data_IF_004147068331
#
_entry.id   IF_004147068331
#
_cell.length_a   1.000
_cell.length_b   1.000
_cell.length_c   1.000
_cell.angle_alpha   90.00
_cell.angle_beta   90.00
_cell.angle_gamma   90.00
#
_symmetry.space_group_name_H-M   'P 1'
#
loop_
_entity.id
_entity.type
_entity.pdbx_description
1 polymer ?
#
# COMPACT_ATOMS: atom_id res chain seq x y z
N UNK A 1 53.41 15.37 -13.52
CA UNK A 1 53.88 15.26 -14.74
C UNK A 1 53.44 14.27 -15.96
N UNK A 2 53.75 14.58 -17.12
CA UNK A 2 54.07 15.17 -18.25
C UNK A 2 55.39 14.03 -18.52
N UNK A 3 55.50 13.35 -19.96
CA UNK A 3 54.79 13.54 -21.09
C UNK A 3 54.49 12.51 -21.26
N UNK A 4 53.77 11.25 -22.45
CA UNK A 4 52.89 12.05 -23.58
C UNK A 4 53.84 11.99 -24.73
N UNK A 5 53.50 11.17 -25.54
CA UNK A 5 53.22 11.53 -27.32
C UNK A 5 52.56 9.79 -27.84
N UNK A 6 51.84 9.19 -28.30
CA UNK A 6 51.02 9.86 -29.91
C UNK A 6 52.19 8.83 -30.92
N UNK A 7 51.63 8.59 -32.13
CA UNK A 7 49.80 8.79 -32.69
C UNK A 7 50.28 7.72 -33.97
N UNK A 8 49.28 7.38 -34.58
CA UNK A 8 47.53 8.15 -34.67
C UNK A 8 46.76 6.96 -34.59
N UNK A 9 45.73 5.87 -35.41
CA UNK A 9 44.91 7.23 -36.30
C UNK A 9 43.20 6.43 -36.56
N UNK A 10 42.23 6.75 -35.78
CA UNK A 10 41.26 7.45 -36.33
C UNK A 10 41.01 6.99 -38.16
N UNK A 11 39.65 6.55 -37.90
CA UNK A 11 38.59 6.65 -38.99
C UNK A 11 36.76 6.86 -38.42
N UNK A 12 36.50 7.91 -38.95
CA UNK A 12 34.91 8.12 -38.60
C UNK A 12 33.90 8.73 -39.85
N UNK A 13 32.76 8.40 -40.14
CA UNK A 13 32.13 8.22 -41.14
C UNK A 13 30.69 8.43 -40.96
N UNK A 14 30.00 9.59 -41.77
CA UNK A 14 28.62 9.80 -40.98
C UNK A 14 27.75 9.80 -42.69
N UNK A 15 26.14 9.77 -42.09
CA UNK A 15 25.23 10.02 -42.66
C UNK A 15 24.66 10.23 -44.38
N UNK A 16 24.12 9.74 -44.85
CA UNK A 16 23.40 9.73 -45.56
C UNK A 16 21.45 10.28 -45.18
N UNK A 17 20.86 11.31 -45.59
CA UNK A 17 19.09 11.11 -45.44
C UNK A 17 18.86 11.10 -46.99
N UNK A 18 17.40 10.52 -47.45
CA UNK A 18 16.17 11.00 -48.22
C UNK A 18 15.69 11.20 -47.38
N UNK A 19 14.42 12.13 -48.18
CA UNK A 19 13.07 12.03 -47.55
C UNK A 19 12.14 11.83 -47.89
N UNK A 20 11.03 11.56 -47.73
CA UNK A 20 10.04 11.94 -48.00
C UNK A 20 8.85 12.66 -46.91
N UNK A 21 8.05 13.61 -47.60
CA UNK A 21 6.59 14.49 -46.39
C UNK A 21 5.62 14.31 -46.82
N UNK A 22 4.82 14.07 -45.68
CA UNK A 22 3.56 14.08 -45.78
C UNK A 22 2.62 15.01 -44.60
N UNK A 23 1.82 15.55 -45.02
CA UNK A 23 0.68 16.58 -44.01
C UNK A 23 -0.35 16.63 -43.02
N UNK A 24 0.04 17.00 -41.97
CA UNK A 24 -1.59 17.07 -41.36
C UNK A 24 -2.45 15.97 -41.11
N UNK A 25 -2.97 15.58 -40.33
CA UNK A 25 -4.17 16.09 -39.93
C UNK A 25 -4.31 15.46 -38.62
N UNK A 26 -4.97 16.06 -37.08
CA UNK A 26 -5.73 15.55 -36.08
C UNK A 26 -6.20 14.48 -35.80
N UNK A 27 -6.04 13.14 -35.27
CA UNK A 27 -7.10 12.38 -34.77
C UNK A 27 -6.89 12.46 -33.17
N UNK A 28 -8.11 11.76 -32.69
CA UNK A 28 -8.33 11.80 -31.88
C UNK A 28 -7.95 10.90 -30.96
N UNK A 29 -7.85 10.38 -29.30
CA UNK A 29 -6.98 9.34 -28.89
C UNK A 29 -7.73 8.14 -28.86
N UNK A 30 -8.55 7.53 -29.72
CA UNK A 30 -9.21 6.55 -29.74
C UNK A 30 -8.82 5.22 -28.58
N UNK A 31 -9.39 5.09 -27.52
CA UNK A 31 -8.75 3.29 -27.01
C UNK A 31 -8.36 2.15 -28.45
N UNK A 32 -7.20 1.19 -28.06
CA UNK A 32 -7.21 0.33 -29.24
C UNK A 32 -7.89 -1.02 -28.98
N UNK A 33 -9.04 -0.78 -29.32
CA UNK A 33 -10.11 -1.87 -29.45
C UNK A 33 -9.29 -3.36 -29.50
N UNK A 34 -9.30 -4.06 -28.70
CA UNK A 34 -8.46 -5.70 -29.15
C UNK A 34 -9.37 -5.95 -30.57
N UNK A 35 -8.80 -6.32 -31.50
CA UNK A 35 -9.15 -6.84 -32.61
C UNK A 35 -9.77 -8.44 -32.53
N UNK A 36 -10.81 -8.49 -33.34
CA UNK A 36 -11.50 -9.84 -33.06
C UNK A 36 -10.86 -10.63 -33.84
N UNK A 37 -9.94 -11.69 -33.19
CA UNK A 37 -9.57 -13.24 -33.22
C UNK A 37 -10.95 -14.05 -32.93
N UNK A 38 -11.31 -14.90 -33.94
CA UNK A 38 -12.39 -15.81 -33.87
C UNK A 38 -13.33 -16.36 -32.71
N UNK A 39 -14.59 -16.56 -32.71
CA UNK A 39 -15.21 -16.66 -31.64
C UNK A 39 -14.72 -18.50 -31.28
N UNK A 40 -13.25 -18.51 -30.64
CA UNK A 40 -13.38 -20.11 -29.90
C UNK A 40 -14.61 -19.95 -28.66
N UNK A 41 -15.68 -20.60 -28.58
CA UNK A 41 -16.19 -21.41 -27.99
C UNK A 41 -15.14 -21.53 -26.29
N UNK A 42 -15.02 -20.27 -25.47
CA UNK A 42 -14.34 -20.21 -24.02
C UNK A 42 -15.79 -20.49 -23.53
N UNK A 43 -16.63 -21.56 -23.53
CA UNK A 43 -17.42 -22.22 -22.15
C UNK A 43 -16.52 -22.09 -20.66
N UNK A 44 -17.24 -21.97 -19.94
CA UNK A 44 -16.89 -21.13 -18.36
C UNK A 44 -16.54 -22.93 -18.12
N UNK A 45 -14.46 -23.22 -18.30
CA UNK A 45 -13.72 -24.15 -17.74
C UNK A 45 -14.20 -24.30 -16.02
N UNK A 46 -15.25 -23.42 -15.45
CA UNK A 46 -15.52 -24.51 -13.98
C UNK A 46 -14.63 -25.43 -13.77
N UNK A 47 -13.65 -25.06 -13.48
CA UNK A 47 -12.54 -26.31 -13.06
C UNK A 47 -13.80 -27.24 -12.25
N UNK A 48 -13.51 -28.33 -12.64
CA UNK A 48 -14.39 -29.62 -11.91
C UNK A 48 -13.62 -29.89 -10.31
N UNK A 49 -14.79 -29.30 -9.73
CA UNK A 49 -14.00 -29.39 -8.21
C UNK A 49 -14.43 -30.80 -7.47
N UNK A 50 -13.27 -31.20 -7.00
CA UNK A 50 -13.55 -32.25 -5.96
C UNK A 50 -14.80 -32.61 -5.59
N UNK A 51 -15.36 -33.55 -5.37
CA UNK A 51 -16.50 -34.32 -4.23
C UNK A 51 -16.64 -33.58 -2.87
N UNK A 52 -15.32 -32.91 -2.41
CA UNK A 52 -15.47 -32.58 -1.47
C UNK A 52 -16.33 -31.50 -0.85
N UNK A 53 -16.75 -30.32 -2.10
CA UNK A 53 -16.95 -29.35 -2.53
C UNK A 53 -18.50 -29.01 -2.34
N UNK A 54 -19.45 -30.04 -2.96
CA UNK A 54 -20.29 -30.86 -2.66
C UNK A 54 -21.22 -30.86 -1.54
N UNK A 55 -21.93 -30.52 -0.30
CA UNK A 55 -22.81 -30.76 0.05
C UNK A 55 -22.10 -29.93 1.77
N UNK A 56 -21.29 -28.77 1.47
CA UNK A 56 -20.85 -27.78 2.57
C UNK A 56 -22.03 -26.99 2.40
N UNK A 57 -22.34 -26.81 3.64
CA UNK A 57 -23.41 -26.03 4.24
C UNK A 57 -23.09 -24.68 4.61
N UNK A 58 -21.64 -24.48 5.48
CA UNK A 58 -21.41 -23.47 6.05
C UNK A 58 -19.56 -24.23 6.84
N UNK A 59 -18.72 -22.67 6.86
CA UNK A 59 -17.58 -22.89 7.55
C UNK A 59 -17.64 -21.89 9.08
N UNK A 60 -17.87 -22.19 9.71
CA UNK A 60 -17.30 -21.53 11.31
C UNK A 60 -15.91 -21.02 11.66
N UNK A 61 -15.41 -20.31 11.23
CA UNK A 61 -14.05 -19.89 11.65
C UNK A 61 -13.44 -19.32 12.91
N UNK A 62 -12.78 -20.05 13.67
CA UNK A 62 -12.64 -19.72 15.33
C UNK A 62 -10.81 -19.45 15.26
N UNK A 63 -10.76 -18.02 15.05
CA UNK A 63 -9.37 -17.75 15.38
C UNK A 63 -8.29 -18.15 16.43
N UNK A 64 -7.58 -17.80 17.08
CA UNK A 64 -6.77 -18.23 17.59
C UNK A 64 -6.84 -17.42 18.93
N UNK A 65 -7.21 -17.68 20.26
CA UNK A 65 -7.72 -16.53 21.13
C UNK A 65 -6.33 -16.15 22.03
N UNK A 66 -5.30 -16.76 21.97
CA UNK A 66 -4.03 -15.67 22.53
C UNK A 66 -3.02 -15.93 21.42
N UNK A 67 -3.36 -15.26 20.26
CA UNK A 67 -3.16 -14.91 18.71
C UNK A 67 -2.94 -13.21 19.28
N UNK A 68 -2.12 -12.38 18.83
CA UNK A 68 -2.37 -11.13 18.32
C UNK A 68 -3.24 -10.31 18.77
N UNK A 69 -4.30 -10.51 18.00
CA UNK A 69 -5.92 -9.43 18.54
C UNK A 69 -6.36 -10.37 19.27
N UNK A 70 -5.83 -11.03 20.34
CA UNK A 70 -6.32 -11.43 21.65
C UNK A 70 -7.86 -11.73 21.65
N UNK A 71 -8.13 -11.77 23.16
CA UNK A 71 -10.11 -12.14 23.39
C UNK A 71 -10.61 -11.39 22.70
N UNK A 72 -10.50 -10.80 21.75
CA UNK A 72 -11.83 -9.94 21.33
C UNK A 72 -12.34 -10.55 20.03
N UNK A 73 -11.74 -11.51 19.50
CA UNK A 73 -12.11 -11.78 17.73
C UNK A 73 -13.31 -12.53 17.91
N UNK A 74 -14.38 -12.48 17.06
CA UNK A 74 -15.70 -13.41 17.36
C UNK A 74 -15.30 -14.66 16.31
N UNK A 75 -15.65 -15.47 16.66
CA UNK A 75 -16.24 -17.07 15.63
C UNK A 75 -16.83 -16.31 14.25
N UNK A 76 -16.08 -15.95 13.21
CA UNK A 76 -16.73 -15.64 11.71
C UNK A 76 -17.62 -16.99 11.37
N UNK A 77 -18.91 -16.97 11.03
CA UNK A 77 -19.76 -17.97 10.31
C UNK A 77 -19.90 -18.05 8.92
N UNK A 78 -19.58 -18.17 7.87
CA UNK A 78 -19.27 -18.51 6.80
C UNK A 78 -20.00 -18.98 5.98
N UNK A 79 -21.46 -18.45 4.85
CA UNK A 79 -22.90 -19.23 4.86
C UNK A 79 -22.76 -18.88 2.98
N UNK A 80 -21.58 -18.14 2.47
CA UNK A 80 -21.36 -17.49 0.74
C UNK A 80 -20.69 -18.51 -0.13
N UNK A 81 -21.45 -19.21 -0.83
CA UNK A 81 -21.11 -20.30 -1.38
C UNK A 81 -19.95 -20.32 -2.58
N UNK A 82 -19.22 -18.93 -2.51
CA UNK A 82 -17.92 -18.82 -3.80
C UNK A 82 -16.76 -18.69 -2.33
N UNK A 83 -17.24 -17.95 -1.24
CA UNK A 83 -15.92 -17.78 -0.09
C UNK A 83 -15.79 -19.74 0.89
N UNK A 84 -16.85 -20.49 0.96
CA UNK A 84 -16.34 -21.81 0.66
C UNK A 84 -16.19 -22.51 -0.22
N UNK A 85 -16.43 -22.61 -1.40
CA UNK A 85 -15.96 -23.17 -2.42
C UNK A 85 -14.13 -22.58 -2.65
N UNK A 86 -13.61 -21.34 -2.24
CA UNK A 86 -12.77 -20.89 -2.35
C UNK A 86 -12.13 -21.23 -1.08
N UNK A 87 -12.09 -21.25 0.09
CA UNK A 87 -11.52 -21.99 1.10
C UNK A 87 -11.68 -23.09 0.97
N UNK A 88 -12.64 -24.19 0.42
CA UNK A 88 -11.91 -25.68 0.42
C UNK A 88 -11.69 -26.03 -0.62
N UNK A 89 -11.70 -25.08 -1.59
CA UNK A 89 -10.13 -25.38 -2.62
C UNK A 89 -9.13 -24.88 -2.41
N UNK A 90 -8.58 -24.26 -1.50
CA UNK A 90 -7.44 -24.16 -0.68
C UNK A 90 -6.89 -24.85 0.30
N UNK A 91 -8.20 -25.60 0.48
CA UNK A 91 -7.72 -26.79 1.29
C UNK A 91 -7.38 -28.03 0.62
N UNK A 92 -8.16 -28.44 -0.51
CA UNK A 92 -8.09 -29.57 -1.39
C UNK A 92 -6.64 -29.49 -2.41
N UNK A 93 -5.80 -28.37 -2.05
CA UNK A 93 -4.84 -27.99 -3.02
C UNK A 93 -3.74 -28.12 -2.20
N UNK A 94 -3.97 -28.34 -0.83
CA UNK A 94 -2.96 -28.73 0.23
C UNK A 94 -1.86 -29.73 -0.20
N UNK A 95 -0.75 -29.84 0.22
CA UNK A 95 0.03 -31.13 0.25
C UNK A 95 0.59 -31.75 1.41
N UNK A 96 0.53 -33.03 1.67
CA UNK A 96 1.07 -33.77 2.73
C UNK A 96 2.61 -33.28 3.45
N UNK A 97 2.80 -32.51 4.29
CA UNK A 97 3.50 -31.83 5.29
C UNK A 97 5.26 -32.96 4.74
N UNK A 98 5.74 -33.21 4.33
CA UNK A 98 7.13 -33.75 4.06
C UNK A 98 8.49 -33.23 5.20
N UNK A 99 8.21 -32.13 5.67
CA UNK A 99 9.53 -31.14 6.27
C UNK A 99 8.96 -30.95 7.43
N UNK A 100 8.67 -31.16 8.36
CA UNK A 100 8.80 -30.39 9.90
C UNK A 100 9.44 -29.00 10.35
N UNK A 101 10.48 -29.45 9.88
CA UNK A 101 11.77 -28.25 9.81
C UNK A 101 11.49 -27.16 9.34
N UNK A 102 10.58 -26.73 8.56
CA UNK A 102 9.35 -25.73 8.12
C UNK A 102 9.03 -24.87 9.27
N UNK A 103 8.33 -25.81 10.08
CA UNK A 103 7.04 -25.45 10.94
C UNK A 103 8.09 -25.17 12.21
N UNK A 104 9.18 -25.63 12.75
CA UNK A 104 10.18 -25.41 13.66
C UNK A 104 10.85 -23.74 13.84
N UNK A 105 10.52 -23.44 12.56
CA UNK A 105 10.89 -22.23 12.74
C UNK A 105 10.19 -20.71 12.85
N UNK A 106 8.79 -21.24 13.21
CA UNK A 106 7.70 -20.43 13.39
C UNK A 106 8.00 -19.81 14.76
N UNK A 107 7.44 -18.58 15.13
CA UNK A 107 8.01 -17.97 16.17
C UNK A 107 7.05 -18.21 17.56
N UNK A 108 7.36 -18.08 18.49
CA UNK A 108 6.48 -18.13 20.02
C UNK A 108 5.30 -17.34 19.71
N UNK A 109 4.86 -16.23 18.73
CA UNK A 109 4.08 -15.59 18.57
C UNK A 109 3.29 -15.86 17.45
N UNK A 110 3.79 -16.82 16.82
CA UNK A 110 2.79 -17.47 15.50
C UNK A 110 1.71 -18.32 16.15
N UNK A 111 0.27 -17.28 14.86
CA UNK A 111 -1.16 -18.00 15.51
C UNK A 111 -1.06 -19.96 15.48
N UNK A 112 -1.78 -20.74 16.06
CA UNK A 112 -1.71 -21.58 16.20
C UNK A 112 -2.33 -22.96 16.66
N UNK A 113 -3.85 -22.02 17.48
CA UNK A 113 -4.64 -22.53 17.73
C UNK A 113 -6.28 -22.25 16.33
N UNK A 114 -6.02 -21.71 15.42
CA UNK A 114 -7.45 -21.55 14.55
C UNK A 114 -8.04 -22.71 14.55
N UNK A 115 -9.23 -23.07 14.11
CA UNK A 115 -9.98 -23.87 13.70
C UNK A 115 -10.84 -23.15 12.62
N UNK A 116 -11.53 -24.11 11.39
CA UNK A 116 -12.65 -24.61 10.89
C UNK A 116 -13.35 -25.48 11.25
N UNK A 117 -14.47 -25.41 11.94
CA UNK A 117 -15.79 -26.56 11.89
C UNK A 117 -16.21 -26.37 10.42
N UNK A 118 -16.55 -27.22 9.40
CA UNK A 118 -16.85 -27.49 8.11
C UNK A 118 -18.50 -28.10 8.71
N UNK A 119 -19.56 -27.48 8.19
CA UNK A 119 -20.75 -27.62 8.45
C UNK A 119 -21.46 -28.72 6.81
N UNK A 120 -21.70 -29.63 6.65
CA UNK A 120 -22.16 -30.53 6.15
C UNK A 120 -23.79 -30.32 5.54
N UNK A 121 -24.35 -29.94 4.61
CA UNK A 121 -25.62 -30.69 3.73
C UNK A 121 -26.98 -31.39 4.89
N UNK A 122 -26.13 -32.50 5.24
CA UNK A 122 -27.01 -33.52 5.60
C UNK A 122 -26.81 -33.11 7.78
N UNK A 123 -25.97 -32.54 7.85
CA UNK A 123 -25.67 -31.67 9.14
C UNK A 123 -24.25 -32.30 9.98
N UNK A 124 -23.52 -33.17 9.07
CA UNK A 124 -22.08 -33.35 9.82
C UNK A 124 -21.38 -32.77 9.92
N UNK A 125 -20.53 -32.66 10.68
CA UNK A 125 -19.41 -31.71 11.39
C UNK A 125 -17.91 -32.31 11.05
N UNK A 126 -17.05 -31.56 10.62
CA UNK A 126 -15.55 -31.58 10.51
C UNK A 126 -14.66 -30.02 11.07
N UNK A 127 -14.24 -30.60 11.99
CA UNK A 127 -13.13 -29.67 12.73
C UNK A 127 -11.71 -30.04 11.92
N UNK A 128 -11.08 -28.73 11.67
CA UNK A 128 -9.77 -28.65 10.95
C UNK A 128 -9.06 -27.73 11.81
N UNK A 129 -7.76 -27.91 12.21
CA UNK A 129 -7.04 -26.89 12.81
C UNK A 129 -5.83 -26.56 11.80
N UNK A 130 -5.65 -25.09 12.21
CA UNK A 130 -4.16 -24.68 11.08
C UNK A 130 -3.64 -23.56 11.77
N UNK A 131 -2.39 -23.12 11.57
CA UNK A 131 -1.14 -22.13 12.17
C UNK A 131 -0.42 -21.60 10.82
N UNK A 132 -0.15 -20.55 11.65
CA UNK A 132 0.65 -19.45 10.71
C UNK A 132 1.18 -18.64 11.24
N UNK A 133 2.79 -17.95 10.94
CA UNK A 133 3.52 -17.15 11.12
C UNK A 133 4.04 -16.42 9.95
N UNK A 134 3.74 -15.15 9.89
CA UNK A 134 3.66 -13.95 8.89
C UNK A 134 4.81 -12.96 8.86
N UNK A 135 6.20 -13.91 9.16
CA UNK A 135 7.19 -13.12 9.01
C UNK A 135 7.86 -14.02 8.56
N UNK A 136 7.77 -15.22 8.56
CA UNK A 136 8.15 -16.44 7.42
C UNK A 136 7.33 -16.67 6.19
N UNK A 137 6.14 -16.31 6.16
CA UNK A 137 5.42 -17.08 5.05
C UNK A 137 5.00 -18.44 5.15
N UNK A 138 5.45 -18.66 6.77
CA UNK A 138 5.33 -20.43 6.89
C UNK A 138 3.77 -20.96 7.94
N UNK A 139 3.02 -21.68 7.22
CA UNK A 139 1.94 -22.29 7.84
C UNK A 139 1.47 -23.89 7.87
N UNK A 140 0.84 -24.40 8.77
CA UNK A 140 0.27 -25.74 7.80
C UNK A 140 -1.41 -25.95 8.63
N UNK A 141 -2.01 -26.70 7.97
CA UNK A 141 -2.88 -27.10 8.22
C UNK A 141 -2.98 -28.48 8.79
N UNK A 142 -4.00 -29.29 9.47
CA UNK A 142 -3.88 -30.45 10.70
C UNK A 142 -5.42 -30.71 10.52
N UNK A 143 -5.62 -31.73 9.62
CA UNK A 143 -6.62 -32.76 9.32
C UNK A 143 -6.82 -34.15 9.88
N UNK A 144 -7.27 -34.68 10.70
CA UNK A 144 -7.57 -35.78 11.69
C UNK A 144 -5.68 -36.30 11.73
N UNK A 145 -5.08 -35.67 12.60
CA UNK A 145 -3.79 -35.62 12.73
C UNK A 145 -2.63 -35.92 12.15
N UNK A 146 -3.28 -35.48 10.44
CA UNK A 146 -2.50 -35.30 9.91
C UNK A 146 -1.75 -34.01 9.26
N UNK A 147 -0.78 -33.62 9.05
CA UNK A 147 -0.72 -32.13 8.28
C UNK A 147 -0.19 -31.94 7.31
N UNK A 148 -0.48 -30.83 6.66
CA UNK A 148 -0.63 -30.18 5.06
C UNK A 148 -0.25 -29.34 4.69
N UNK A 149 0.44 -28.59 4.35
CA UNK A 149 1.73 -27.58 3.62
C UNK A 149 0.84 -27.10 2.62
N UNK A 150 -0.02 -25.61 2.82
CA UNK A 150 -0.68 -24.79 2.40
C UNK A 150 -0.31 -24.18 1.54
N UNK A 151 -0.82 -23.55 0.46
CA UNK A 151 0.00 -22.31 0.01
C UNK A 151 -0.47 -21.23 0.63
N UNK A 152 0.94 -20.22 0.99
CA UNK A 152 0.45 -19.18 1.87
C UNK A 152 -0.76 -17.92 1.42
N UNK A 153 -1.46 -17.76 0.62
CA UNK A 153 -3.38 -17.14 0.47
C UNK A 153 -4.31 -17.67 1.02
N UNK A 154 -4.04 -19.14 1.73
CA UNK A 154 -5.11 -19.53 2.57
C UNK A 154 -4.68 -18.90 4.17
N UNK A 155 -3.95 -18.71 4.60
CA UNK A 155 -3.47 -18.37 5.90
C UNK A 155 -4.02 -16.66 5.74
N UNK A 156 -3.44 -15.40 4.34
CA UNK A 156 -3.29 -14.27 4.83
C UNK A 156 -5.07 -14.23 4.43
N UNK A 157 -6.27 -15.61 3.30
CA UNK A 157 -7.25 -14.95 3.28
C UNK A 157 -7.94 -15.38 4.48
N UNK A 158 -7.70 -16.13 5.32
CA UNK A 158 -8.16 -16.50 6.91
C UNK A 158 -8.13 -15.14 7.83
N UNK A 159 -6.83 -14.92 7.94
CA UNK A 159 -6.79 -13.38 8.75
C UNK A 159 -7.53 -12.27 8.13
N UNK A 160 -7.47 -12.47 6.82
CA UNK A 160 -8.30 -10.93 6.22
C UNK A 160 -9.84 -11.32 6.37
N UNK A 161 -10.19 -12.41 7.05
CA UNK A 161 -12.31 -12.45 7.37
C UNK A 161 -11.95 -11.58 8.79
N UNK A 162 -10.84 -11.97 9.68
CA UNK A 162 -10.83 -10.72 10.65
C UNK A 162 -11.23 -9.15 10.72
N UNK A 163 -10.74 -8.76 9.21
CA UNK A 163 -10.03 -7.26 9.09
C UNK A 163 -11.30 -7.09 8.38
N UNK A 164 -12.00 -6.95 7.70
CA UNK A 164 -13.34 -6.75 6.60
C UNK A 164 -14.99 -6.78 6.79
N UNK A 165 -15.28 -5.72 7.44
CA UNK A 165 -16.56 -6.05 8.30
C UNK A 165 -17.92 -6.88 7.26
N UNK A 166 -17.75 -6.73 5.99
CA UNK A 166 -18.90 -7.26 5.09
C UNK A 166 -18.63 -7.78 3.72
N UNK A 167 -17.71 -8.47 3.60
CA UNK A 167 -17.56 -9.23 2.02
C UNK A 167 -18.38 -9.89 1.13
N UNK A 168 -18.39 -8.56 -0.12
CA UNK A 168 -19.27 -9.20 -0.75
C UNK A 168 -18.80 -9.65 -1.97
N UNK A 169 -19.22 -10.84 -2.57
CA UNK A 169 -18.65 -12.06 -3.68
C UNK A 169 -19.20 -12.00 -5.13
N UNK A 170 -20.60 -10.72 -4.74
CA UNK A 170 -21.24 -10.17 -6.17
C UNK A 170 -20.31 -9.10 -6.98
N UNK A 171 -19.05 -9.64 -7.54
CA UNK A 171 -18.45 -8.67 -8.07
C UNK A 171 -18.89 -8.64 -9.23
N UNK A 172 -18.99 -7.62 -10.07
CA UNK A 172 -19.22 -7.47 -11.53
C UNK A 172 -17.74 -7.74 -12.35
N UNK A 173 -18.94 -8.62 -13.30
CA UNK A 173 -17.99 -9.75 -14.32
C UNK A 173 -16.78 -8.67 -15.20
N UNK A 174 -17.38 -6.81 -15.53
CA UNK A 174 -16.07 -6.07 -15.72
C UNK A 174 -15.07 -5.70 -14.73
N UNK A 175 -15.34 -5.51 -13.46
CA UNK A 175 -14.14 -6.03 -12.53
C UNK A 175 -13.13 -7.64 -12.58
N UNK A 176 -14.06 -8.23 -12.47
CA UNK A 176 -13.46 -8.95 -13.05
C UNK A 176 -12.26 -10.02 -14.11
N UNK A 177 -12.67 -8.91 -14.89
CA UNK A 177 -12.09 -8.97 -16.67
C UNK A 177 -10.61 -7.77 -16.15
N UNK A 178 -10.85 -6.87 -15.60
CA UNK A 178 -9.95 -5.99 -15.70
C UNK A 178 -8.89 -6.31 -14.50
N UNK A 179 -8.97 -6.92 -13.59
CA UNK A 179 -7.76 -7.28 -12.62
C UNK A 179 -7.41 -8.81 -12.98
N UNK A 180 -8.05 -9.78 -13.75
CA UNK A 180 -7.78 -10.79 -14.38
C UNK A 180 -6.80 -10.75 -15.77
N UNK A 181 -6.98 -9.55 -16.08
CA UNK A 181 -6.54 -9.13 -17.71
C UNK A 181 -5.22 -8.58 -16.98
N UNK A 182 -4.58 -8.21 -15.89
CA UNK A 182 -2.90 -7.79 -14.94
C UNK A 182 -3.08 -9.09 -14.35
N UNK A 183 -3.54 -10.30 -14.56
CA UNK A 183 -2.99 -11.50 -13.41
C UNK A 183 -3.33 -10.90 -11.37
N UNK A 184 -4.31 -10.73 -11.35
CA UNK A 184 -5.16 -10.51 -10.23
C UNK A 184 -6.09 -10.68 -9.58
N UNK A 185 -6.61 -11.99 -9.29
CA UNK A 185 -7.48 -12.70 -8.75
C UNK A 185 -8.07 -11.79 -7.49
N UNK A 186 -9.75 -11.57 -8.19
CA UNK A 186 -10.27 -11.33 -6.95
C UNK A 186 -11.35 -12.18 -6.11
N UNK A 187 -11.39 -12.11 -5.08
CA UNK A 187 -12.32 -12.54 -4.06
C UNK A 187 -13.58 -12.21 -3.72
N UNK A 188 -13.74 -11.11 -3.03
CA UNK A 188 -14.54 -10.22 -2.96
C UNK A 188 -14.43 -8.72 -2.78
N UNK A 189 -15.69 -8.05 -3.24
CA UNK A 189 -15.87 -6.61 -2.50
C UNK A 189 -15.51 -6.48 -0.66
N UNK A 190 -14.56 -5.43 -1.01
CA UNK A 190 -14.61 -5.07 0.59
C UNK A 190 -15.44 -4.23 1.20
N UNK A 191 -15.38 -3.09 0.71
CA UNK A 191 -16.23 -1.93 0.69
C UNK A 191 -16.96 -1.05 -1.09
N UNK A 192 -17.55 0.04 -0.20
CA UNK A 192 -18.18 0.86 -1.52
C UNK A 192 -18.33 1.74 -0.86
N UNK A 193 -17.32 3.35 -1.16
CA UNK A 193 -17.31 4.15 -0.60
C UNK A 193 -17.89 5.49 -1.50
N UNK A 194 -17.84 6.88 -1.20
CA UNK A 194 -17.95 7.95 -2.23
C UNK A 194 -17.07 8.80 -1.74
N UNK A 195 -16.50 9.48 -2.99
CA UNK A 195 -15.56 10.39 -2.30
C UNK A 195 -15.68 11.54 -3.02
N UNK A 196 -15.21 13.21 -2.80
CA UNK A 196 -15.19 13.88 -3.89
C UNK A 196 -13.68 14.15 -4.14
N UNK A 197 -13.19 13.79 -5.82
CA UNK A 197 -11.93 13.76 -6.32
C UNK A 197 -11.43 16.06 -5.70
N UNK A 198 -10.28 16.13 -5.51
CA UNK A 198 -10.33 17.65 -5.00
C UNK A 198 -9.93 18.50 -6.33
N UNK A 199 -10.64 19.38 -6.39
CA UNK A 199 -10.71 20.42 -7.56
C UNK A 199 -9.64 20.80 -8.47
N UNK A 200 -8.36 20.44 -7.76
CA UNK A 200 -7.25 20.63 -8.01
C UNK A 200 -6.19 19.55 -7.34
N UNK A 201 -4.62 19.52 -7.87
CA UNK A 201 -3.82 18.32 -7.42
C UNK A 201 -2.90 19.18 -6.80
N UNK A 202 -2.61 20.54 -6.98
CA UNK A 202 -1.65 21.43 -5.84
C UNK A 202 -1.59 21.34 -4.48
N UNK A 203 -0.69 20.79 -3.66
CA UNK A 203 -0.31 20.89 -2.37
C UNK A 203 0.03 22.25 -1.69
N UNK A 204 -0.60 22.93 -0.99
CA UNK A 204 0.03 24.02 0.01
C UNK A 204 0.74 23.14 0.94
N UNK A 205 1.75 24.11 1.75
CA UNK A 205 2.38 23.48 2.62
C UNK A 205 1.20 23.66 3.98
N UNK A 206 1.06 22.54 4.67
CA UNK A 206 0.02 21.88 5.77
C UNK A 206 -1.31 21.64 5.66
N UNK A 207 -1.08 21.39 4.00
CA UNK A 207 -2.90 21.40 3.70
C UNK A 207 -2.63 19.72 4.18
N UNK A 208 -3.47 19.01 3.90
CA UNK A 208 -3.76 17.45 4.37
C UNK A 208 -3.35 16.84 3.15
N UNK A 209 -2.75 15.64 2.84
CA UNK A 209 -2.12 14.66 1.82
C UNK A 209 -3.06 14.58 1.03
N UNK A 210 -4.51 14.57 1.18
CA UNK A 210 -5.48 13.81 0.11
C UNK A 210 -5.05 14.07 -1.60
N UNK A 211 -5.00 15.48 -1.89
CA UNK A 211 -4.14 15.98 -2.97
C UNK A 211 -2.76 14.81 -3.81
N UNK A 212 -2.17 14.89 -3.00
CA UNK A 212 -0.81 14.01 -3.20
C UNK A 212 -1.26 12.33 -3.35
N UNK A 213 -2.09 11.54 -2.23
CA UNK A 213 -2.80 10.36 -2.58
C UNK A 213 -3.67 10.15 -3.83
N UNK A 214 -4.14 11.29 -4.19
CA UNK A 214 -4.74 11.28 -5.68
C UNK A 214 -4.23 11.80 -6.92
N UNK A 215 -3.20 12.54 -6.74
CA UNK A 215 -1.99 12.40 -7.97
C UNK A 215 -1.52 11.22 -7.81
N UNK A 216 -1.05 10.99 -7.11
CA UNK A 216 -0.08 9.18 -6.78
C UNK A 216 -1.28 8.05 -7.29
N UNK A 217 -2.11 8.26 -7.00
CA UNK A 217 -3.31 7.14 -7.62
C UNK A 217 -3.77 6.87 -8.86
N UNK A 218 -3.35 8.40 -9.45
CA UNK A 218 -4.31 8.67 -10.74
C UNK A 218 -2.64 8.54 -11.60
N UNK A 219 -2.07 8.39 -11.40
CA UNK A 219 -0.25 8.09 -12.27
C UNK A 219 -0.25 6.69 -11.71
N UNK A 220 -0.60 6.01 -11.31
CA UNK A 220 -1.01 4.57 -11.18
C UNK A 220 -1.85 4.01 -11.92
N UNK A 221 -2.91 4.68 -11.96
CA UNK A 221 -3.71 4.42 -13.22
C UNK A 221 -3.37 4.82 -14.29
N UNK A 222 -2.91 5.92 -14.85
CA UNK A 222 -2.27 6.42 -16.42
C UNK A 222 -1.24 5.22 -16.53
N UNK A 223 -0.25 4.37 -15.55
CA UNK A 223 -0.01 3.36 -16.19
C UNK A 223 -0.61 2.11 -16.52
N UNK A 224 -1.96 2.19 -16.68
CA UNK A 224 -2.97 1.20 -17.15
C UNK A 224 -3.63 2.06 -18.79
N UNK A 225 -3.63 3.05 -19.18
CA UNK A 225 -4.67 3.77 -19.97
C UNK A 225 -5.61 3.89 -19.13
N UNK A 226 -5.98 4.31 -17.70
CA UNK A 226 -7.16 5.05 -17.40
C UNK A 226 -6.51 6.11 -16.63
N UNK A 227 -7.69 7.37 -16.66
CA UNK A 227 -7.13 9.12 -16.47
C UNK A 227 -8.15 9.88 -15.61
N UNK A 228 -8.02 9.64 -14.44
CA UNK A 228 -9.86 10.48 -14.15
C UNK A 228 -9.07 11.97 -13.88
N UNK A 229 -8.16 12.59 -14.19
CA UNK A 229 -7.70 13.89 -14.78
C UNK A 229 -8.92 15.21 -14.79
N UNK A 230 -9.64 14.82 -15.88
CA UNK A 230 -11.12 15.40 -16.38
C UNK A 230 -11.85 15.44 -15.07
N UNK A 231 -12.41 14.74 -14.46
CA UNK A 231 -13.06 13.90 -13.19
C UNK A 231 -13.02 14.68 -11.76
N UNK A 232 -11.84 15.77 -11.78
CA UNK A 232 -11.56 16.53 -10.65
C UNK A 232 -12.46 17.29 -10.28
N UNK A 233 -12.57 17.44 -9.01
CA UNK A 233 -13.93 18.37 -8.39
C UNK A 233 -15.14 17.30 -8.44
N UNK A 234 -15.90 16.26 -9.08
CA UNK A 234 -16.34 15.52 -9.12
C UNK A 234 -16.31 14.05 -7.73
N UNK A 235 -17.91 14.25 -7.61
CA UNK A 235 -18.23 12.71 -6.73
C UNK A 235 -18.29 12.23 -7.36
N UNK A 236 -17.24 10.86 -6.96
CA UNK A 236 -17.07 9.34 -7.60
C UNK A 236 -17.14 8.41 -6.63
N UNK A 237 -17.70 6.65 -7.42
CA UNK A 237 -17.94 5.82 -6.22
C UNK A 237 -16.49 5.44 -6.30
N UNK A 238 -15.71 5.08 -5.20
CA UNK A 238 -14.68 4.02 -4.92
C UNK A 238 -14.59 2.54 -4.38
N UNK A 239 -14.30 1.24 -4.80
CA UNK A 239 -14.71 0.15 -4.41
C UNK A 239 -13.37 -0.38 -4.45
N UNK A 240 -13.39 -1.15 -2.65
CA UNK A 240 -12.14 -1.49 -2.53
C UNK A 240 -12.30 -3.46 -2.40
N UNK A 241 -11.31 -3.44 -3.03
CA UNK A 241 -11.24 -5.01 -3.52
C UNK A 241 -10.17 -5.82 -3.16
N UNK A 242 -10.42 -7.76 -2.22
CA UNK A 242 -9.39 -7.92 -1.51
C UNK A 242 -9.17 -9.04 -2.57
N UNK A 243 -7.58 -8.75 -2.76
CA UNK A 243 -6.73 -9.62 -4.11
C UNK A 243 -5.94 -10.58 -3.40
N UNK A 244 -5.99 -12.24 -4.09
CA UNK A 244 -5.70 -13.23 -3.70
C UNK A 244 -3.80 -13.46 -3.67
N UNK A 245 -3.73 -12.81 -4.78
CA UNK A 245 -2.48 -12.74 -5.42
C UNK A 245 -1.49 -11.98 -4.83
N UNK A 246 0.10 -11.77 -4.46
CA UNK A 246 0.89 -11.10 -3.58
C UNK A 246 1.21 -9.73 -4.14
N UNK A 247 1.21 -8.54 -3.68
CA UNK A 247 2.39 -7.74 -3.91
C UNK A 247 3.55 -8.31 -4.92
N UNK A 248 4.04 -7.27 -5.60
CA UNK A 248 5.17 -7.96 -6.01
C UNK A 248 6.53 -7.72 -5.09
N UNK A 249 7.62 -8.85 -5.77
CA UNK A 249 8.59 -9.33 -4.53
C UNK A 249 9.17 -8.07 -4.15
N UNK A 250 9.58 -6.73 -4.80
CA UNK A 250 10.01 -5.59 -4.40
C UNK A 250 9.70 -5.31 -3.68
N UNK A 251 8.17 -5.35 -2.71
CA UNK A 251 7.46 -4.87 -1.75
C UNK A 251 7.45 -5.55 -0.71
N UNK A 252 7.88 -6.71 -0.80
CA UNK A 252 8.82 -7.36 0.75
C UNK A 252 9.57 -6.48 1.70
N UNK A 253 8.90 -6.72 3.04
CA UNK A 253 8.09 -7.77 3.59
C UNK A 253 6.21 -7.55 3.33
N UNK A 254 6.04 -6.25 3.00
CA UNK A 254 4.62 -6.05 2.38
C UNK A 254 3.78 -7.15 1.62
N UNK A 255 2.94 -8.03 1.90
CA UNK A 255 2.52 -9.13 0.85
C UNK A 255 1.01 -9.13 0.46
N UNK A 256 0.43 -8.08 1.43
CA UNK A 256 -1.09 -7.96 1.35
C UNK A 256 -1.57 -7.14 -0.13
N UNK A 257 -2.35 -7.16 -0.83
CA UNK A 257 -2.74 -6.40 -1.90
C UNK A 257 -4.12 -5.79 -2.29
N UNK A 258 -4.93 -5.14 -1.96
CA UNK A 258 -6.38 -4.19 -2.26
C UNK A 258 -5.95 -3.61 -3.86
N UNK A 259 -7.34 -4.14 -4.57
CA UNK A 259 -7.47 -3.57 -5.91
C UNK A 259 -8.40 -2.78 -5.81
N UNK A 260 -7.64 -1.25 -5.96
CA UNK A 260 -8.78 -0.35 -6.02
C UNK A 260 -9.34 0.09 -7.54
N UNK A 261 -10.82 0.77 -7.37
CA UNK A 261 -11.49 1.03 -8.40
C UNK A 261 -12.05 2.38 -8.20
N UNK A 262 -11.96 3.41 -9.13
CA UNK A 262 -13.09 4.39 -9.52
C UNK A 262 -13.74 4.48 -10.32
N UNK A 263 -15.13 4.92 -9.91
CA UNK A 263 -16.25 4.91 -11.52
C UNK A 263 -16.95 6.28 -10.91
N UNK A 264 -16.90 6.71 -12.76
CA UNK A 264 -17.85 7.87 -12.48
C UNK A 264 -19.20 7.86 -13.70
N UNK A 265 -20.30 7.78 -12.87
CA UNK A 265 -21.31 7.07 -14.02
C UNK A 265 -21.91 6.03 -14.49
N UNK A 266 -20.89 5.15 -13.33
CA UNK A 266 -20.89 3.38 -13.47
C UNK A 266 -19.50 3.35 -14.56
N UNK A 267 -19.06 3.87 -15.46
CA UNK A 267 -17.77 3.88 -16.21
C UNK A 267 -16.46 3.82 -15.04
N UNK A 268 -15.49 3.44 -15.70
CA UNK A 268 -14.75 2.65 -14.68
C UNK A 268 -13.63 3.97 -14.92
N UNK A 269 -12.87 4.61 -14.31
CA UNK A 269 -12.36 6.19 -14.66
C UNK A 269 -10.82 6.04 -14.09
N UNK A 270 -10.35 4.73 -12.92
CA UNK A 270 -9.23 4.83 -12.24
C UNK A 270 -9.18 3.35 -11.92
N UNK A 271 -8.24 2.98 -11.92
CA UNK A 271 -8.01 1.31 -11.15
C UNK A 271 -6.53 1.53 -10.51
N UNK A 272 -5.76 1.21 -9.35
CA UNK A 272 -4.56 0.90 -8.54
C UNK A 272 -4.26 -0.18 -8.19
N UNK A 273 -3.31 -0.59 -7.35
CA UNK A 273 -3.13 -1.58 -6.15
C UNK A 273 -2.81 -0.48 -4.87
N UNK A 274 -3.33 -0.84 -3.89
CA UNK A 274 -2.82 -0.40 -2.87
C UNK A 274 -2.53 -1.64 -1.58
N UNK A 275 -1.42 -1.02 -0.65
CA UNK A 275 -1.14 -2.36 0.23
C UNK A 275 -1.17 -2.01 1.72
N UNK A 276 -2.67 -1.29 1.74
CA UNK A 276 -3.00 -1.49 3.42
C UNK A 276 -2.99 -0.35 4.49
N UNK A 277 -3.23 -0.74 5.22
CA UNK A 277 -3.68 -0.31 6.67
C UNK A 277 -2.10 -0.13 7.59
N UNK A 278 -0.77 -0.42 6.54
CA UNK A 278 0.43 0.24 7.21
C UNK A 278 1.05 0.93 6.22
N UNK A 279 1.43 0.97 5.07
CA UNK A 279 1.90 1.86 4.54
C UNK A 279 1.19 1.82 2.79
N UNK A 280 0.08 2.39 2.61
CA UNK A 280 -0.73 2.13 1.40
C UNK A 280 -0.01 1.77 0.12
N UNK A 281 0.95 2.59 -0.37
CA UNK A 281 1.53 3.07 -1.41
C UNK A 281 2.13 1.42 -2.33
N UNK A 282 1.92 1.49 -3.40
CA UNK A 282 1.89 -0.04 -3.83
C UNK A 282 2.36 0.60 -5.53
N UNK A 283 1.69 0.19 -6.83
CA UNK A 283 1.52 -0.25 -8.20
C UNK A 283 0.06 -0.04 -8.15
N UNK A 284 0.56 -0.07 -9.81
CA UNK A 284 -0.44 -0.22 -10.91
C UNK A 284 -0.86 -1.19 -11.03
N UNK A 285 -1.81 -1.93 -11.59
CA UNK A 285 -2.59 -2.94 -11.78
C UNK A 285 -1.50 -4.06 -12.87
N UNK A 286 -0.39 -3.33 -13.36
CA UNK A 286 0.39 -3.98 -14.57
C UNK A 286 1.84 -4.48 -13.53
N UNK A 287 1.83 -4.29 -12.42
CA UNK A 287 2.78 -4.46 -11.32
C UNK A 287 4.12 -3.48 -10.99
N UNK A 288 4.04 -2.50 -11.93
CA UNK A 288 4.85 -1.33 -11.95
C UNK A 288 4.98 -0.06 -11.31
N UNK A 289 5.76 0.57 -10.40
CA UNK A 289 6.04 1.57 -9.44
C UNK A 289 5.85 3.05 -10.18
N UNK A 290 5.71 4.06 -9.25
CA UNK A 290 6.08 5.29 -10.12
C UNK A 290 6.59 5.48 -11.20
N UNK A 291 7.73 4.77 -10.88
CA UNK A 291 8.80 5.63 -11.59
C UNK A 291 9.00 4.60 -12.70
N UNK A 292 8.38 3.62 -12.99
CA UNK A 292 8.41 2.74 -14.26
C UNK A 292 7.10 3.11 -14.96
N UNK A 293 6.19 4.34 -14.96
CA UNK A 293 5.48 4.78 -15.09
C UNK A 293 5.43 6.22 -15.68
N UNK A 294 5.97 7.12 -14.38
CA UNK A 294 6.53 8.94 -14.84
C UNK A 294 7.67 8.63 -15.20
N UNK A 295 8.61 7.78 -15.41
CA UNK A 295 10.16 8.32 -15.65
C UNK A 295 10.67 8.58 -14.53
N UNK A 296 10.08 9.26 -13.46
CA UNK A 296 10.61 10.02 -12.53
C UNK A 296 10.91 9.38 -10.91
N UNK A 297 11.97 9.72 -10.28
CA UNK A 297 11.92 9.57 -8.74
C UNK A 297 10.80 9.82 -7.92
N UNK A 298 10.17 9.94 -7.04
CA UNK A 298 9.35 10.34 -6.02
C UNK A 298 9.98 12.11 -6.14
N UNK A 299 11.21 12.40 -5.72
CA UNK A 299 11.77 14.00 -5.60
C UNK A 299 10.99 14.42 -6.72
N UNK A 300 11.12 13.84 -7.54
CA UNK A 300 11.00 14.81 -9.43
C UNK A 300 9.99 14.80 -9.65
N UNK A 301 9.03 13.93 -9.14
CA UNK A 301 7.42 13.61 -9.48
C UNK A 301 6.84 14.65 -8.77
N UNK A 302 7.08 14.29 -7.06
CA UNK A 302 6.06 15.59 -6.55
C UNK A 302 6.31 17.09 -6.91
N UNK A 303 7.97 17.36 -7.47
CA UNK A 303 7.37 18.62 -7.88
C UNK A 303 6.31 19.16 -8.80
N UNK A 304 5.75 18.06 -9.91
CA UNK A 304 4.83 18.79 -10.57
C UNK A 304 3.52 18.97 -9.69
N UNK A 305 3.41 18.70 -8.18
CA UNK A 305 2.21 18.80 -7.40
C UNK A 305 2.25 19.90 -6.17
N UNK A 306 3.53 20.41 -6.04
CA UNK A 306 3.39 21.29 -5.12
C UNK A 306 3.16 22.94 -5.56
N UNK A 307 2.64 23.22 -4.79
CA UNK A 307 2.46 24.80 -4.92
C UNK A 307 3.72 25.62 -4.38
N UNK A 308 4.29 26.21 -5.07
CA UNK A 308 5.71 26.89 -4.75
C UNK A 308 5.10 28.25 -4.92
N UNK A 309 4.14 28.62 -4.93
CA UNK A 309 3.27 30.24 -4.73
C UNK A 309 2.70 30.42 -3.17
N UNK A 310 2.97 29.49 -2.24
CA UNK A 310 2.23 29.26 -1.07
C UNK A 310 3.11 30.16 -0.14
N UNK A 311 2.45 30.71 0.47
CA UNK A 311 3.23 31.37 1.63
C UNK A 311 4.13 30.99 2.71
N UNK A 312 3.77 29.69 2.93
CA UNK A 312 4.33 28.62 3.96
C UNK A 312 5.22 28.09 3.26
N UNK A 313 5.32 27.07 1.82
CA UNK A 313 6.11 26.73 1.20
C UNK A 313 7.20 27.84 1.21
N UNK A 314 7.34 28.86 0.72
CA UNK A 314 8.12 30.45 0.45
C UNK A 314 8.65 30.48 1.55
N UNK A 315 7.99 30.53 2.47
CA UNK A 315 8.78 30.84 3.78
C UNK A 315 9.55 29.57 4.54
N UNK A 316 9.11 28.49 4.50
CA UNK A 316 9.62 27.17 5.09
C UNK A 316 11.20 26.71 3.79
N UNK A 317 11.00 27.52 2.25
CA UNK A 317 12.32 27.77 1.07
C UNK A 317 13.51 27.95 1.65
N UNK A 318 13.34 28.95 3.00
CA UNK A 318 14.30 30.21 2.62
C UNK A 318 14.80 29.81 4.03
N UNK A 319 14.57 28.77 5.08
CA UNK A 319 15.03 28.22 6.34
C UNK A 319 16.16 27.53 6.30
N UNK A 320 17.19 27.40 7.41
CA UNK A 320 18.60 26.50 7.30
C UNK A 320 17.49 25.00 7.84
N UNK A 321 18.23 23.48 7.83
CA UNK A 321 17.80 22.54 8.48
C UNK A 321 17.31 22.52 9.83
N UNK A 322 18.65 23.59 10.40
CA UNK A 322 18.22 23.78 12.31
C UNK A 322 17.26 24.76 12.11
N UNK A 323 16.47 25.45 11.39
CA UNK A 323 15.40 26.15 11.87
C UNK A 323 14.24 25.39 11.31
N UNK A 324 14.17 24.45 10.57
CA UNK A 324 13.13 23.23 10.28
C UNK A 324 13.01 22.94 11.59
N UNK A 325 13.93 21.87 11.98
CA UNK A 325 14.06 21.00 13.64
C UNK A 325 13.61 22.54 14.38
N UNK A 326 13.98 23.66 14.88
CA UNK A 326 13.40 24.31 15.76
C UNK A 326 11.87 24.91 15.38
N UNK A 327 11.43 25.10 14.51
CA UNK A 327 9.88 25.33 13.77
C UNK A 327 8.99 24.12 14.08
N UNK A 328 9.25 22.72 13.58
CA UNK A 328 9.02 21.24 13.93
C UNK A 328 8.51 21.65 15.35
N UNK A 329 9.61 20.84 16.49
CA UNK A 329 9.68 20.88 17.67
C UNK A 329 8.55 22.14 18.40
N UNK A 330 8.63 22.92 18.31
CA UNK A 330 8.37 24.59 18.55
C UNK A 330 6.47 24.21 17.82
N UNK A 331 6.44 23.58 17.10
CA UNK A 331 4.99 23.24 16.42
C UNK A 331 4.46 21.81 17.29
N UNK A 332 5.42 20.86 17.43
CA UNK A 332 4.98 20.03 18.33
C UNK A 332 4.80 20.46 20.02
N UNK A 333 5.08 20.95 20.12
CA UNK A 333 5.02 21.97 21.70
C UNK A 333 3.76 22.89 21.67
N UNK A 334 3.31 23.44 20.39
CA UNK A 334 2.34 24.15 20.35
C UNK A 334 1.02 23.80 19.52
N UNK A 335 0.88 22.21 19.66
CA UNK A 335 -0.05 21.30 18.41
C UNK A 335 -0.17 22.22 17.17
N UNK A 336 0.52 22.68 16.58
CA UNK A 336 0.14 23.02 15.39
C UNK A 336 0.03 21.91 13.98
N UNK A 337 -0.81 21.31 14.25
CA UNK A 337 -0.68 20.46 12.93
C UNK A 337 -0.46 20.67 11.94
N UNK A 338 -0.84 22.40 11.17
CA UNK A 338 -0.11 22.59 9.91
C UNK A 338 1.28 23.19 9.80
N UNK A 339 1.52 23.49 10.93
CA UNK A 339 3.29 23.96 10.57
C UNK A 339 3.66 22.06 10.74
N UNK A 340 3.64 21.33 11.53
CA UNK A 340 4.26 19.78 11.41
C UNK A 340 4.04 19.39 10.18
N UNK A 341 2.50 19.43 9.35
CA UNK A 341 2.81 18.71 8.53
C UNK A 341 3.80 19.56 7.25
N UNK A 342 3.13 20.98 7.17
CA UNK A 342 4.13 21.96 6.34
C UNK A 342 5.69 21.69 6.65
N UNK A 343 6.83 21.06 7.94
CA UNK A 343 7.88 20.81 7.95
C UNK A 343 8.08 19.48 7.68
N UNK A 344 7.69 18.70 7.11
CA UNK A 344 7.47 17.21 7.23
C UNK A 344 7.22 17.20 5.45
N UNK A 345 8.07 16.06 4.65
CA UNK A 345 7.95 15.44 3.57
C UNK A 345 6.88 14.69 2.86
N UNK A 346 5.77 15.48 1.67
CA UNK A 346 4.81 15.24 1.32
C UNK A 346 4.61 13.01 1.25
N UNK A 347 6.02 12.54 1.53
CA UNK A 347 6.40 11.18 1.70
C UNK A 347 5.85 10.84 2.60
N UNK A 348 6.33 11.60 3.58
CA UNK A 348 5.84 11.09 5.22
C UNK A 348 4.88 10.98 5.84
N UNK A 349 3.85 11.85 5.02
CA UNK A 349 2.88 12.76 5.48
C UNK A 349 1.88 11.85 4.59
N UNK A 350 1.75 11.11 3.38
CA UNK A 350 0.94 9.64 2.92
C UNK A 350 1.12 8.84 3.94
N UNK A 351 2.60 8.58 4.70
CA UNK A 351 1.78 7.24 5.48
C UNK A 351 1.11 7.61 6.47
N UNK A 352 0.70 8.56 7.10
CA UNK A 352 -0.29 9.14 8.05
C UNK A 352 -1.92 8.50 7.61
N UNK A 353 -1.66 8.39 5.78
CA UNK A 353 -3.09 8.37 5.22
C UNK A 353 -3.49 7.19 5.97
N UNK A 354 -2.42 5.91 5.86
CA UNK A 354 -2.69 4.24 6.19
C UNK A 354 -2.74 3.88 7.57
N UNK A 355 -1.60 5.00 8.29
CA UNK A 355 -1.13 4.03 10.10
C UNK A 355 -2.86 4.07 10.66
N UNK A 356 -3.40 3.17 11.05
CA UNK A 356 -4.66 2.55 11.79
C UNK A 356 -5.32 2.82 11.36
N UNK A 357 -5.68 3.03 10.19
CA UNK A 357 -7.26 3.38 9.35
C UNK A 357 -7.66 1.75 9.08
N UNK A 358 -9.23 2.06 9.14
CA UNK A 358 -9.79 0.64 9.12
C UNK A 358 -9.28 0.03 7.57
N UNK A 359 -9.53 -1.41 7.20
CA UNK A 359 -9.24 -2.40 6.15
C UNK A 359 -10.25 -2.02 5.61
N UNK A 360 -11.49 -1.49 5.69
CA UNK A 360 -12.65 -0.89 5.13
C UNK A 360 -12.95 0.78 4.47
N UNK A 361 -11.72 1.12 4.82
CA UNK A 361 -11.58 2.32 4.42
C UNK A 361 -10.56 2.74 3.38
N UNK A 362 -10.34 4.27 2.63
CA UNK A 362 -9.32 3.89 1.64
C UNK A 362 -8.26 4.85 1.94
N UNK A 363 -8.38 5.73 3.01
CA UNK A 363 -7.73 6.40 3.51
C UNK A 363 -8.11 6.94 5.08
N UNK A 364 -7.32 7.09 6.27
CA UNK A 364 -7.52 7.42 7.14
C UNK A 364 -8.49 9.21 6.95
N UNK A 365 -9.98 9.69 7.08
CA UNK A 365 -10.53 10.79 6.98
C UNK A 365 -10.16 12.10 8.24
N UNK A 366 -9.42 11.69 9.40
CA UNK A 366 -9.26 12.72 10.37
C UNK A 366 -8.31 13.61 10.15
N UNK A 367 -8.57 14.73 9.40
CA UNK A 367 -7.86 15.63 8.55
C UNK A 367 -7.23 16.13 10.45
N UNK A 368 -7.79 16.16 11.33
CA UNK A 368 -7.93 17.42 12.40
C UNK A 368 -7.18 16.41 13.37
N UNK A 369 -6.24 15.65 13.72
CA UNK A 369 -5.80 14.94 14.33
C UNK A 369 -4.47 13.83 14.23
N UNK A 370 -3.19 15.08 14.40
CA UNK A 370 -2.13 14.21 14.11
C UNK A 370 -2.14 13.59 16.02
N UNK A 371 -2.48 12.00 16.09
CA UNK A 371 -2.47 11.69 17.34
C UNK A 371 -1.25 11.70 17.94
N UNK A 372 -0.57 12.97 18.31
CA UNK A 372 0.72 12.43 19.37
C UNK A 372 0.27 12.82 21.01
N UNK A 373 0.32 11.58 21.41
CA UNK A 373 0.63 11.32 22.45
C UNK A 373 1.17 12.40 23.31
N UNK A 374 1.76 13.43 23.03
CA UNK A 374 3.09 14.19 23.19
C UNK A 374 1.85 15.52 24.03
N UNK A 375 2.18 15.80 24.73
CA UNK A 375 1.34 17.13 25.68
C UNK A 375 2.00 17.97 25.40
N UNK A 376 3.57 18.08 25.13
CA UNK A 376 4.60 18.98 25.25
C UNK A 376 5.89 18.19 24.58
N UNK A 377 6.89 19.43 23.79
CA UNK A 377 7.90 19.01 23.61
C UNK A 377 9.15 20.40 23.29
N UNK A 378 9.87 20.53 24.91
CA UNK A 378 10.49 21.26 24.47
C UNK A 378 11.98 21.20 23.68
N UNK A 379 12.16 21.33 22.59
CA UNK A 379 13.55 21.15 22.46
C UNK A 379 14.34 22.16 22.90
N UNK A 380 16.06 21.44 23.43
CA UNK A 380 16.94 22.32 24.49
C UNK A 380 18.20 22.03 23.43
N UNK A 381 18.31 21.18 23.10
CA UNK A 381 19.43 20.81 22.10
C UNK A 381 19.83 20.66 20.61
N UNK A 382 20.85 20.72 19.66
CA UNK A 382 20.27 20.42 18.50
C UNK A 382 21.80 19.84 18.23
N UNK A 383 22.43 19.07 17.28
CA UNK A 383 23.90 18.41 16.94
C UNK A 383 23.66 18.22 15.58
N UNK A 384 24.57 18.42 14.85
CA UNK A 384 24.55 17.80 13.57
C UNK A 384 25.31 16.18 14.00
N UNK A 385 24.86 15.29 13.34
CA UNK A 385 25.12 13.78 13.91
C UNK A 385 25.22 13.00 11.88
N UNK A 386 26.02 11.94 12.53
CA UNK A 386 26.44 11.58 10.90
C UNK A 386 26.75 10.13 10.92
N UNK A 387 25.70 9.15 11.53
CA UNK A 387 25.94 7.58 11.57
C UNK A 387 25.64 6.34 10.95
N UNK A 388 24.18 7.10 10.00
CA UNK A 388 23.40 5.90 9.76
C UNK A 388 23.65 5.90 7.82
N UNK A 389 24.97 6.57 7.27
CA UNK A 389 25.71 5.93 6.19
C UNK A 389 24.79 6.28 5.28
N UNK A 390 23.54 7.29 5.12
CA UNK A 390 22.47 7.82 4.58
C UNK A 390 22.88 8.48 3.03
N UNK A 391 22.13 8.55 2.25
CA UNK A 391 22.46 9.06 0.98
C UNK A 391 22.65 9.59 0.86
N UNK A 392 23.32 10.85 -0.41
CA UNK A 392 24.06 12.05 -0.75
C UNK A 392 22.65 13.17 -0.75
N UNK A 393 22.98 13.82 0.53
CA UNK A 393 21.61 14.80 -0.07
C UNK A 393 20.85 14.86 1.51
N UNK A 394 20.41 13.90 2.15
CA UNK A 394 20.20 13.75 3.57
C UNK A 394 21.11 14.27 4.50
N UNK A 395 20.56 14.77 5.54
CA UNK A 395 21.04 15.44 6.29
C UNK A 395 20.78 15.11 7.98
N UNK A 396 21.19 14.41 8.83
CA UNK A 396 21.01 13.73 10.27
C UNK A 396 21.39 14.92 11.10
N UNK A 397 20.20 15.04 12.59
CA UNK A 397 20.61 16.08 13.89
C UNK A 397 20.09 14.77 14.49
N UNK A 398 21.32 15.26 16.10
CA UNK A 398 20.75 14.38 17.11
C UNK A 398 19.82 15.70 17.96
N UNK A 399 19.24 15.32 18.50
CA UNK A 399 18.35 16.47 19.56
C UNK A 399 18.22 15.52 20.86
N UNK A 400 18.43 16.86 21.44
CA UNK A 400 17.38 17.03 23.17
C UNK A 400 16.01 17.40 23.25
N UNK A 401 15.22 16.49 23.72
CA UNK A 401 13.83 17.43 24.15
C UNK A 401 13.28 16.68 25.50
N UNK A 402 12.74 17.65 25.78
CA UNK A 402 11.73 17.59 26.78
C UNK A 402 10.67 17.51 26.76
N UNK A 403 10.21 15.86 27.17
CA UNK A 403 8.69 15.49 27.26
C UNK A 403 8.05 15.58 27.94
N UNK A 404 6.59 16.17 27.60
CA UNK A 404 5.70 15.66 28.64
C UNK A 404 4.99 15.12 27.58
N UNK A 405 4.82 13.59 28.03
CA UNK A 405 3.14 12.75 27.27
C UNK A 405 2.02 13.18 28.69
N UNK A 406 0.73 12.46 27.17
CA UNK A 406 -0.39 12.68 28.30
C UNK A 406 -0.91 11.57 29.27
N UNK A 407 -0.29 10.11 28.77
CA UNK A 407 -0.04 8.86 28.76
C UNK A 407 1.41 8.43 28.56
N UNK A 408 1.82 7.47 29.66
CA UNK A 408 3.65 6.90 29.33
C UNK A 408 2.91 5.72 28.67
N UNK A 409 2.40 5.07 27.41
CA UNK A 409 2.09 4.75 26.85
C UNK A 409 3.91 3.45 26.36
N UNK A 410 4.71 4.58 25.67
CA UNK A 410 5.92 4.06 25.00
C UNK A 410 6.70 4.58 25.61
N UNK A 411 6.75 5.81 26.02
CA UNK A 411 8.16 6.76 27.04
C UNK A 411 7.37 7.33 27.80
N UNK A 412 8.15 7.40 29.01
CA UNK A 412 7.73 8.35 30.24
C UNK A 412 8.01 9.79 29.90
N UNK A 413 7.44 10.82 30.87
CA UNK A 413 8.01 12.21 30.91
C UNK A 413 9.73 12.63 30.85
N UNK A 414 10.05 13.66 30.35
CA UNK A 414 11.66 14.45 30.65
C UNK A 414 12.35 14.20 29.48
N UNK A 415 13.62 14.56 29.58
CA UNK A 415 14.63 14.67 28.50
C UNK A 415 14.58 13.26 27.86
N UNK A 416 14.65 13.23 26.46
CA UNK A 416 15.12 12.17 25.88
C UNK A 416 16.01 12.79 24.53
N UNK A 417 16.47 11.61 24.05
CA UNK A 417 17.51 11.96 22.46
C UNK A 417 16.14 11.40 21.28
N UNK A 418 16.52 12.04 19.99
CA UNK A 418 15.54 12.07 18.91
C UNK A 418 16.72 12.17 17.75
N UNK A 419 16.33 11.20 16.97
CA UNK A 419 17.21 11.52 15.47
C UNK A 419 16.79 11.60 14.64
N UNK A 420 16.28 13.04 13.90
CA UNK A 420 15.72 13.67 12.78
C UNK A 420 16.57 13.91 11.84
N UNK A 421 15.74 13.19 10.53
CA UNK A 421 16.54 13.14 9.01
C UNK A 421 15.80 13.73 8.53
N UNK A 422 16.62 15.03 7.93
CA UNK A 422 15.85 16.37 6.45
C UNK A 422 16.91 15.72 5.71
N UNK A 423 15.58 15.85 4.09
CA UNK A 423 16.30 15.64 3.37
C UNK A 423 15.16 17.08 2.36
N UNK A 424 15.59 17.51 0.55
CA UNK A 424 14.80 18.16 -0.03
C UNK A 424 14.20 17.64 -1.02
N UNK A 425 12.80 17.91 -0.54
CA UNK A 425 11.42 17.24 -1.31
C UNK A 425 11.84 17.31 -2.84
N UNK A 426 12.81 18.32 -3.16
CA UNK A 426 12.75 18.97 -5.01
C UNK A 426 13.78 20.22 -4.56
N UNK A 427 13.96 20.13 -5.84
CA UNK A 427 15.41 21.30 -6.16
C UNK A 427 15.06 22.79 -6.01
N UNK A 428 13.27 22.77 -5.86
CA UNK A 428 13.15 24.56 -5.88
C UNK A 428 12.71 24.31 -4.00
N UNK A 429 12.77 23.20 -3.56
CA UNK A 429 11.97 23.03 -2.04
C UNK A 429 12.85 23.59 -0.97
N UNK A 430 13.18 23.90 0.30
CA UNK A 430 13.65 23.61 1.13
C UNK A 430 13.96 22.68 1.73
N UNK A 431 14.25 22.08 3.27
CA UNK A 431 14.86 21.25 3.90
C UNK A 431 13.07 20.84 4.56
N UNK A 432 13.05 19.63 4.61
CA UNK A 432 11.89 18.61 5.74
C UNK A 432 12.58 17.93 6.10
N UNK A 433 11.60 17.61 7.26
CA UNK A 433 12.05 16.66 8.04
C UNK A 433 11.14 15.17 7.38
N UNK A 434 11.76 14.28 7.29
CA UNK A 434 11.62 12.76 6.43
C UNK A 434 10.96 11.87 7.50
N UNK A 435 11.57 12.46 8.52
CA UNK A 435 11.50 11.15 9.95
C UNK A 435 12.36 11.60 11.02
N UNK A 436 11.43 11.19 12.36
CA UNK A 436 12.31 11.32 13.62
C UNK A 436 12.31 10.44 14.52
N UNK A 437 13.31 9.42 14.83
CA UNK A 437 13.47 8.51 15.48
C UNK A 437 13.87 8.92 16.73
N UNK A 438 13.87 7.03 17.48
CA UNK A 438 13.92 7.51 19.31
C UNK A 438 15.51 6.33 18.99
N UNK A 439 15.95 5.96 17.97
CA UNK A 439 16.93 5.29 17.75
C UNK A 439 18.19 5.55 16.45
N UNK A 440 19.73 5.41 17.15
CA UNK A 440 20.46 5.24 15.56
C UNK A 440 20.29 3.60 15.10
#
# INVERSE_FOLDING_TARGET
MNKLCKSCLVLLLTAIMLFLAGCNTKENGQIPSPQNTQESKAEEKQSETSGMTKGVASIEFIPDPDGYYGNEVKPITITDKKMIRDIMFMIDKSKPLEDESKISKMRATAYKNNKLIITKTNGDKKEITFAYDTLYEIGYIEDEGTKFEADYSFFRYMADLNEYTNPDTNVERQIVKLFGGYTWTVDYRINTLKEKLPDDLKHRAGEYPEKIYWAYVNELSKGIGLDFSEYLGKEVEVEIYRLRDPLPNYMKPRINARGIVVKYDNEIIGAYIDAGRQDFMACALNRKRLKDIAGKEWNEWIEDYIDFEDELEIRLSKMQPEDIVREYFKAVDERDEKIIRACTTRENQLKYLSIGMSSDDLFNKNESKIDTNVKKAKLLDIKEFNAFGNEPGVLEYQVSVDYEFEEPIVENNGVRTRFVILKKESKKGGWRIDGVGTGP
#
